data_IF_302657965641
#
_entry.id   IF_302657965641
#
_cell.length_a   1.000
_cell.length_b   1.000
_cell.length_c   1.000
_cell.angle_alpha   90.00
_cell.angle_beta   90.00
_cell.angle_gamma   90.00
#
_symmetry.space_group_name_H-M   'P 1'
#
loop_
_entity.id
_entity.type
_entity.pdbx_description
1 polymer ?
#
# COMPACT_ATOMS: atom_id res chain seq x y z
N UNK A 1 -13.08 -10.18 -2.59
CA UNK A 1 -11.89 -10.07 -2.18
C UNK A 1 -10.93 -10.86 -1.25
N UNK A 2 -10.08 -11.56 -1.43
CA UNK A 2 -9.80 -12.85 -0.27
C UNK A 2 -8.55 -12.32 1.03
N UNK A 3 -8.32 -11.14 0.39
CA UNK A 3 -7.51 -10.19 1.49
C UNK A 3 -7.96 -9.22 2.50
N UNK A 4 -6.94 -8.90 3.19
CA UNK A 4 -7.75 -7.71 3.99
C UNK A 4 -6.45 -6.87 4.49
N UNK A 5 -6.46 -6.02 3.95
CA UNK A 5 -5.30 -4.62 4.29
C UNK A 5 -5.82 -3.92 5.41
N UNK A 6 -4.76 -3.63 5.96
CA UNK A 6 -4.59 -2.77 7.37
C UNK A 6 -4.11 -1.22 6.67
N UNK A 7 -5.09 -0.48 6.25
CA UNK A 7 -4.61 1.21 5.55
C UNK A 7 -4.58 2.11 6.73
N UNK A 8 -3.00 2.57 6.67
CA UNK A 8 -2.91 3.55 7.87
C UNK A 8 -2.89 5.04 6.92
N UNK A 9 -3.28 6.00 7.82
CA UNK A 9 -3.27 7.43 7.01
C UNK A 9 -2.35 8.33 8.09
N UNK A 10 -1.38 9.28 7.50
CA UNK A 10 -0.58 10.34 8.07
C UNK A 10 -1.46 11.38 8.50
N UNK A 11 -1.83 11.64 9.63
CA UNK A 11 -3.02 12.64 10.11
C UNK A 11 -2.42 14.23 10.40
N UNK A 12 -0.96 13.96 10.56
CA UNK A 12 -0.45 15.29 10.28
C UNK A 12 0.29 15.74 9.15
N UNK A 13 -0.80 16.74 8.32
CA UNK A 13 -0.67 16.81 7.11
C UNK A 13 -0.03 18.39 7.11
N UNK A 14 -0.09 18.54 7.62
CA UNK A 14 0.15 20.23 8.06
C UNK A 14 1.98 20.65 8.40
N UNK A 15 2.90 21.85 7.82
CA UNK A 15 4.23 21.90 8.22
C UNK A 15 3.57 22.45 9.80
N UNK A 16 4.99 22.63 10.59
CA UNK A 16 5.17 23.11 11.72
C UNK A 16 4.52 24.86 11.24
N UNK A 17 4.38 26.08 12.84
CA UNK A 17 4.49 27.12 12.11
C UNK A 17 6.13 28.16 11.77
N UNK A 18 6.84 27.16 11.89
CA UNK A 18 7.91 27.94 11.55
C UNK A 18 8.61 27.36 9.86
N UNK A 19 7.09 26.39 9.34
CA UNK A 19 7.84 25.72 8.03
C UNK A 19 8.44 24.81 7.83
N UNK A 20 8.94 23.80 9.47
CA UNK A 20 9.34 22.82 9.60
C UNK A 20 8.09 21.02 9.37
N UNK A 21 9.04 20.38 8.34
CA UNK A 21 7.89 18.85 7.98
C UNK A 21 7.94 18.65 9.57
N UNK A 22 7.08 18.04 10.10
CA UNK A 22 6.54 17.62 11.09
C UNK A 22 6.56 16.52 11.05
N UNK A 23 7.46 15.26 11.77
CA UNK A 23 7.14 13.74 11.51
C UNK A 23 5.54 13.42 11.11
N UNK A 24 5.85 12.68 10.81
CA UNK A 24 4.17 11.42 10.36
C UNK A 24 3.48 10.86 11.34
N UNK A 25 2.44 11.08 11.84
CA UNK A 25 1.48 10.39 12.79
C UNK A 25 0.85 9.35 12.14
N UNK A 26 0.75 8.29 11.76
CA UNK A 26 0.13 7.12 11.43
C UNK A 26 -0.89 6.82 12.38
N UNK A 27 -2.47 6.52 11.65
CA UNK A 27 -3.35 6.03 12.35
C UNK A 27 -4.61 5.54 12.01
N UNK A 28 -5.03 4.26 11.82
CA UNK A 28 -5.66 3.09 11.25
C UNK A 28 -6.72 4.27 10.27
N UNK A 29 -6.79 4.19 9.10
CA UNK A 29 -7.32 4.49 8.42
C UNK A 29 -8.69 3.60 7.75
N UNK A 30 -8.37 2.67 7.70
CA UNK A 30 -9.05 1.37 7.25
C UNK A 30 -8.72 0.20 7.68
N UNK A 31 -9.46 -0.51 8.76
CA UNK A 31 -8.93 -1.46 9.70
C UNK A 31 -8.86 -2.82 8.80
N UNK A 32 -9.71 -3.27 8.35
CA UNK A 32 -9.51 -4.52 7.24
C UNK A 32 -10.15 -4.13 6.04
N UNK A 33 -9.18 -3.55 5.03
CA UNK A 33 -9.94 -3.03 3.59
C UNK A 33 -10.01 -4.73 3.01
N UNK A 34 -10.99 -4.82 1.93
CA UNK A 34 -10.99 -6.14 1.42
C UNK A 34 -10.16 -5.56 0.23
N UNK A 35 -9.65 -6.92 -0.18
CA UNK A 35 -8.72 -5.91 -1.53
C UNK A 35 -8.08 -8.19 -1.66
N UNK A 36 -7.44 -7.60 -2.66
CA UNK A 36 -6.55 -9.04 -3.05
C UNK A 36 -5.01 -8.30 -3.78
N UNK A 37 -4.19 -8.62 -3.40
CA UNK A 37 -2.94 -8.85 -3.22
C UNK A 37 -2.06 -9.97 -4.26
N UNK A 38 -1.32 -9.33 -4.59
CA UNK A 38 -0.69 -10.02 -6.19
C UNK A 38 0.91 -9.26 -6.32
N UNK A 39 1.70 -10.53 -6.95
CA UNK A 39 3.03 -9.79 -7.48
C UNK A 39 2.41 -10.18 -9.04
N UNK A 40 2.65 -9.25 -10.24
CA UNK A 40 2.21 -9.22 -11.20
C UNK A 40 3.57 -9.97 -11.52
N UNK A 41 3.50 -11.09 -12.84
CA UNK A 41 4.81 -12.33 -13.04
C UNK A 41 5.07 -11.74 -14.58
N UNK A 42 6.44 -12.07 -14.43
CA UNK A 42 7.26 -11.97 -16.14
C UNK A 42 7.98 -10.30 -15.42
N UNK A 43 7.14 -9.08 -14.43
CA UNK A 43 8.08 -8.34 -14.49
C UNK A 43 8.49 -7.99 -13.55
N UNK A 44 9.64 -9.08 -13.07
CA UNK A 44 10.61 -9.09 -12.29
C UNK A 44 11.74 -7.80 -12.87
N UNK A 45 12.11 -6.66 -12.58
CA UNK A 45 13.02 -5.94 -13.14
C UNK A 45 14.49 -6.64 -12.66
N UNK A 46 14.99 -7.46 -13.76
CA UNK A 46 16.43 -8.01 -13.03
C UNK A 46 17.29 -6.89 -14.04
N UNK A 47 18.05 -6.06 -13.34
CA UNK A 47 18.87 -5.44 -13.75
C UNK A 47 19.98 -5.83 -14.11
N UNK A 48 20.62 -5.46 -15.26
CA UNK A 48 21.49 -6.16 -16.38
C UNK A 48 23.10 -6.63 -15.43
N UNK A 49 23.43 -5.55 -13.77
CA UNK A 49 24.05 -5.92 -12.64
C UNK A 49 23.28 -7.96 -12.38
N UNK A 50 22.52 -8.43 -12.60
CA UNK A 50 21.84 -9.39 -11.84
C UNK A 50 21.27 -9.10 -10.71
N UNK A 51 21.32 -7.75 -10.08
CA UNK A 51 20.81 -7.79 -8.66
C UNK A 51 19.00 -7.43 -9.20
N UNK A 52 18.57 -7.97 -7.81
CA UNK A 52 17.26 -8.05 -7.97
C UNK A 52 16.40 -6.92 -7.32
N UNK A 53 15.50 -6.18 -8.24
CA UNK A 53 15.08 -4.81 -7.50
C UNK A 53 13.75 -5.45 -6.72
N UNK A 54 13.62 -4.38 -5.43
CA UNK A 54 12.62 -5.06 -4.65
C UNK A 54 11.13 -5.02 -5.25
N UNK A 55 10.59 -5.77 -4.56
CA UNK A 55 8.93 -6.28 -4.76
C UNK A 55 8.22 -5.28 -4.90
N UNK A 56 7.66 -5.38 -5.83
CA UNK A 56 6.58 -4.35 -6.16
C UNK A 56 5.15 -4.90 -6.22
N UNK A 57 4.79 -5.18 -5.44
CA UNK A 57 3.20 -6.13 -5.69
C UNK A 57 1.93 -4.57 -5.53
N UNK A 58 0.82 -5.51 -6.23
CA UNK A 58 -0.15 -4.91 -7.23
C UNK A 58 -1.64 -5.51 -5.62
N UNK A 59 -2.10 -4.44 -5.50
CA UNK A 59 -3.61 -4.61 -4.76
C UNK A 59 -4.79 -4.22 -5.59
N UNK A 60 -5.62 -4.55 -5.45
CA UNK A 60 -6.95 -4.60 -6.49
C UNK A 60 -7.60 -4.30 -4.87
N UNK A 61 -8.27 -2.96 -4.97
CA UNK A 61 -9.43 -2.67 -3.91
C UNK A 61 -10.97 -2.58 -4.89
N UNK A 62 -11.88 -2.69 -3.64
CA UNK A 62 -13.22 -2.31 -4.67
C UNK A 62 -13.29 -0.50 -5.36
N UNK A 63 -14.02 -0.39 -5.88
CA UNK A 63 -14.17 1.26 -6.35
C UNK A 63 -14.94 1.79 -5.43
N UNK A 64 -14.14 3.17 -5.24
CA UNK A 64 -15.04 4.02 -4.45
C UNK A 64 -14.25 4.24 -2.79
N UNK A 65 -12.97 3.24 -2.78
CA UNK A 65 -12.58 2.85 -1.36
C UNK A 65 -11.85 4.50 -1.47
N UNK A 66 -11.24 5.01 -0.48
CA UNK A 66 -10.73 5.78 -0.18
C UNK A 66 -9.34 5.78 0.59
N UNK A 67 -8.48 5.68 -0.68
CA UNK A 67 -7.06 5.53 -0.33
C UNK A 67 -6.39 6.50 -1.23
N UNK A 68 -5.22 7.13 -0.92
CA UNK A 68 -4.43 7.78 -1.66
C UNK A 68 -3.09 7.54 -1.02
N UNK A 69 -2.37 8.17 -1.98
CA UNK A 69 -0.62 7.85 -2.31
C UNK A 69 -0.30 8.64 -1.18
N UNK A 70 -0.93 9.60 -0.14
CA UNK A 70 0.00 9.66 1.45
C UNK A 70 -0.85 8.44 2.21
N UNK A 71 -1.41 7.26 1.84
CA UNK A 71 -1.91 6.45 2.95
C UNK A 71 -1.06 5.30 2.72
N UNK A 72 -0.75 4.44 3.68
CA UNK A 72 0.29 3.13 3.75
C UNK A 72 -0.19 2.17 4.08
N UNK A 73 -0.41 0.69 3.85
CA UNK A 73 -0.38 -0.62 4.08
C UNK A 73 0.37 -0.83 5.00
N UNK A 74 0.05 -1.44 5.99
CA UNK A 74 0.70 -2.11 7.32
C UNK A 74 0.79 -3.49 7.41
N UNK A 75 0.88 -4.07 6.60
CA UNK A 75 0.14 -5.56 6.59
C UNK A 75 -0.82 -5.96 5.74
N UNK A 76 -0.44 -7.67 5.19
CA UNK A 76 -2.15 -7.93 4.72
C UNK A 76 -2.11 -9.40 5.39
N UNK A 77 -3.33 -9.32 5.91
CA UNK A 77 -4.11 -10.88 6.38
C UNK A 77 -4.68 -11.52 5.21
N UNK A 78 -4.86 -13.04 4.95
CA UNK A 78 -6.11 -13.62 4.84
C UNK A 78 -7.61 -13.25 5.31
N UNK A 79 -8.48 -13.85 5.03
CA UNK A 79 -9.83 -13.65 4.99
C UNK A 79 -10.14 -14.02 6.50
N UNK A 80 -9.15 -15.50 6.82
CA UNK A 80 -9.21 -15.48 8.06
C UNK A 80 -8.41 -15.63 8.90
N UNK A 81 -7.66 -13.66 8.96
CA UNK A 81 -6.85 -12.73 9.98
C UNK A 81 -5.48 -13.34 10.06
N UNK A 82 -5.50 -14.72 9.51
CA UNK A 82 -3.71 -14.68 9.10
C UNK A 82 -2.72 -13.83 8.33
N UNK A 83 -1.90 -13.54 8.65
CA UNK A 83 -0.90 -12.90 8.13
C UNK A 83 -0.06 -13.53 6.68
N UNK A 84 -0.52 -13.12 5.78
CA UNK A 84 -0.29 -13.25 4.11
C UNK A 84 0.92 -12.57 4.19
N UNK A 85 0.70 -10.66 4.23
CA UNK A 85 2.08 -10.03 3.68
C UNK A 85 2.42 -9.32 5.45
N UNK A 86 3.35 -9.66 5.75
CA UNK A 86 3.80 -8.92 7.02
C UNK A 86 4.55 -7.44 6.07
N UNK A 87 4.64 -6.68 6.84
CA UNK A 87 5.35 -4.87 6.83
C UNK A 87 4.73 -4.17 6.19
N UNK A 88 5.47 -2.98 5.95
CA UNK A 88 4.93 -1.77 5.53
C UNK A 88 5.09 -1.23 3.62
N UNK A 89 4.07 -0.88 3.56
CA UNK A 89 4.31 -0.70 2.14
C UNK A 89 3.48 0.74 1.81
N UNK A 90 4.16 1.42 0.68
CA UNK A 90 4.16 2.54 0.75
C UNK A 90 3.16 2.53 -0.76
N UNK A 91 2.17 3.26 -0.82
CA UNK A 91 1.49 3.56 -2.13
C UNK A 91 2.01 4.10 -2.78
N UNK A 92 2.68 3.58 -4.28
CA UNK A 92 3.11 4.66 -5.22
C UNK A 92 2.33 5.02 -5.81
N UNK A 93 1.19 3.99 -6.44
CA UNK A 93 0.11 5.29 -7.14
C UNK A 93 -1.25 4.01 -6.73
N UNK A 94 -2.49 5.61 -7.61
CA UNK A 94 -3.52 4.28 -7.01
C UNK A 94 -4.25 5.14 -8.66
N UNK A 95 -4.33 3.59 -9.04
CA UNK A 95 -5.18 3.79 -10.38
C UNK A 95 -6.71 3.32 -10.61
N UNK A 96 -7.69 4.36 -10.86
CA UNK A 96 -9.22 3.96 -10.95
C UNK A 96 -9.29 3.39 -12.39
N UNK A 97 -9.47 2.18 -12.44
CA UNK A 97 -10.01 1.65 -13.33
C UNK A 97 -11.79 1.58 -13.22
N UNK A 98 -12.29 0.62 -14.18
CA UNK A 98 -13.48 0.66 -14.55
C UNK A 98 -14.59 0.21 -13.10
N UNK A 99 -14.60 -1.00 -12.91
CA UNK A 99 -14.95 -1.51 -11.45
C UNK A 99 -14.13 -1.60 -10.39
N UNK A 100 -13.15 -1.61 -9.97
CA UNK A 100 -12.06 -1.57 -9.12
C UNK A 100 -11.10 -0.40 -8.96
N UNK A 101 -9.97 -0.36 -7.95
CA UNK A 101 -8.47 0.20 -7.61
C UNK A 101 -8.08 -0.61 -8.34
N UNK A 102 -6.42 -0.04 -8.59
CA UNK A 102 -5.70 -0.53 -8.68
C UNK A 102 -4.51 0.09 -8.08
N UNK A 103 -4.09 -0.21 -6.94
CA UNK A 103 -3.02 0.27 -6.04
C UNK A 103 -2.32 -0.45 -5.98
N UNK A 104 -0.80 0.32 -6.74
CA UNK A 104 0.44 -0.04 -6.76
C UNK A 104 1.49 0.19 -5.39
N UNK A 105 2.10 -1.01 -4.98
CA UNK A 105 2.83 -0.73 -3.34
C UNK A 105 4.34 -0.83 -3.98
N UNK A 106 4.76 -0.50 -2.64
CA UNK A 106 5.91 -0.43 -2.96
C UNK A 106 6.84 -1.31 -1.50
N UNK A 107 7.28 -1.95 -1.14
CA UNK A 107 8.31 -2.15 -0.02
C UNK A 107 8.80 -1.43 0.84
N UNK A 108 8.79 -0.70 1.91
CA UNK A 108 9.44 0.04 2.87
C UNK A 108 10.65 -0.97 3.54
N UNK A 109 11.74 -0.40 2.86
CA UNK A 109 12.92 -1.05 3.37
C UNK A 109 13.28 -0.69 5.35
#
# INVERSE_FOLDING_TARGET
MTHRALVERNTRAELGTSGEELPAVWQTHIAALPCFLYTPKGREPVQPTGVIVAESPMMLAPWGTDITESDRVNGVNDRLGKTYRAGIFRIASVIEAHDHLEVQLEAVA
#
